data_IF_921432423420
#
_entry.id   IF_921432423420
#
_cell.length_a   1.000
_cell.length_b   1.000
_cell.length_c   1.000
_cell.angle_alpha   90.00
_cell.angle_beta   90.00
_cell.angle_gamma   90.00
#
_symmetry.space_group_name_H-M   'P 1'
#
loop_
_entity.id
_entity.type
_entity.pdbx_description
1 polymer ?
#
# COMPACT_ATOMS: atom_id res chain seq x y z
N UNK A 1 6.51 2.29 20.44
CA UNK A 1 6.30 3.24 18.77
C UNK A 1 5.44 1.97 18.32
N UNK A 2 5.06 2.50 17.21
CA UNK A 2 3.75 2.01 16.35
C UNK A 2 4.83 1.24 14.89
N UNK A 3 4.77 0.00 15.01
CA UNK A 3 5.48 -1.00 14.05
C UNK A 3 4.56 -0.70 12.91
N UNK A 4 5.04 0.67 12.18
CA UNK A 4 4.57 0.56 10.50
C UNK A 4 4.79 -0.29 9.53
N UNK A 5 5.05 -1.22 9.79
CA UNK A 5 4.59 -2.44 8.67
C UNK A 5 4.00 -3.39 8.66
N UNK A 6 2.91 -3.34 7.75
CA UNK A 6 1.85 -3.64 7.20
C UNK A 6 1.99 -5.74 7.16
N UNK A 7 1.65 -6.21 8.06
CA UNK A 7 1.91 -7.48 8.57
C UNK A 7 3.94 -7.98 8.66
N UNK A 8 4.51 -7.03 9.14
CA UNK A 8 5.73 -7.24 9.97
C UNK A 8 6.43 -7.01 8.97
N UNK A 9 6.27 -6.53 7.37
CA UNK A 9 6.84 -6.45 5.70
C UNK A 9 6.84 -8.02 5.17
N UNK A 10 6.15 -8.94 5.92
CA UNK A 10 6.18 -10.23 5.00
C UNK A 10 5.60 -10.43 3.47
N UNK A 11 5.08 -9.32 3.07
CA UNK A 11 4.52 -9.44 2.01
C UNK A 11 5.30 -7.65 0.97
N UNK A 12 6.42 -7.03 1.63
CA UNK A 12 6.51 -5.85 1.03
C UNK A 12 7.70 -6.45 -0.07
N UNK A 13 7.97 -5.90 -1.10
CA UNK A 13 7.63 -4.65 -1.26
C UNK A 13 5.82 -4.15 -1.66
N UNK A 14 5.63 -4.79 -1.94
CA UNK A 14 4.09 -4.75 -2.78
C UNK A 14 3.08 -3.63 -1.37
N UNK A 15 3.22 -3.94 -0.23
CA UNK A 15 2.30 -3.61 0.77
C UNK A 15 3.33 -2.41 1.28
N UNK A 16 4.25 -1.94 1.12
CA UNK A 16 4.77 -1.19 1.28
C UNK A 16 4.57 0.55 0.73
N UNK A 17 3.51 0.04 -0.14
CA UNK A 17 2.62 1.35 -0.81
C UNK A 17 1.32 0.57 -0.79
N UNK A 18 0.20 1.40 -0.16
CA UNK A 18 -0.88 0.21 -0.09
C UNK A 18 -2.32 1.72 -0.80
N UNK A 19 -3.12 1.32 -1.43
CA UNK A 19 -4.45 1.81 -1.91
C UNK A 19 -5.34 1.32 -0.97
N UNK A 20 -6.51 2.22 -0.80
CA UNK A 20 -8.06 2.09 0.05
C UNK A 20 -8.57 2.87 -0.59
N UNK A 21 -10.28 2.14 -1.21
CA UNK A 21 -11.24 2.65 -1.62
C UNK A 21 -12.53 1.96 -0.54
N UNK A 22 -13.25 3.17 -0.28
CA UNK A 22 -14.57 3.12 0.28
C UNK A 22 -15.22 2.35 -0.49
N UNK A 23 -14.99 0.99 -0.85
CA UNK A 23 -16.40 0.28 -1.35
C UNK A 23 -16.36 -0.88 -0.65
N UNK A 24 -16.86 -1.78 -0.76
CA UNK A 24 -16.74 -3.07 -0.80
C UNK A 24 -15.79 -4.13 -1.70
N UNK A 25 -15.28 -5.21 -1.43
CA UNK A 25 -13.76 -5.37 -2.61
C UNK A 25 -14.34 -6.04 -3.75
N UNK A 26 -15.46 -7.00 -4.12
CA UNK A 26 -16.10 -6.93 -5.10
C UNK A 26 -16.35 -5.60 -5.81
N UNK A 27 -16.95 -4.32 -5.47
CA UNK A 27 -17.15 -3.67 -6.32
C UNK A 27 -16.33 -2.68 -7.16
N UNK A 28 -14.77 -3.14 -6.11
CA UNK A 28 -13.64 -2.39 -6.44
C UNK A 28 -13.26 -3.55 -7.81
N UNK A 29 -13.26 -4.60 -7.94
CA UNK A 29 -12.43 -5.31 -8.34
C UNK A 29 -13.70 -5.29 -9.84
N UNK A 30 -14.76 -5.25 -9.62
CA UNK A 30 -15.60 -4.83 -11.20
C UNK A 30 -15.01 -3.74 -11.34
N UNK A 31 -15.01 -3.15 -11.02
CA UNK A 31 -15.08 -1.28 -11.15
C UNK A 31 -13.34 -1.05 -11.99
N UNK A 32 -12.36 -1.97 -11.60
CA UNK A 32 -10.63 -2.37 -12.03
C UNK A 32 -11.45 -3.16 -13.36
N UNK A 33 -11.90 -4.17 -13.18
CA UNK A 33 -11.97 -4.83 -14.67
C UNK A 33 -12.37 -4.22 -15.78
N UNK A 34 -13.97 -3.58 -15.15
CA UNK A 34 -14.36 -2.62 -16.73
C UNK A 34 -13.42 -1.24 -17.14
N UNK A 35 -12.55 -0.73 -16.06
CA UNK A 35 -11.61 -0.15 -16.64
C UNK A 35 -10.45 -0.81 -17.18
N UNK A 36 -10.18 -2.02 -16.86
CA UNK A 36 -9.34 -2.63 -18.25
C UNK A 36 -9.41 -3.00 -19.36
N UNK A 37 -11.03 -3.32 -19.19
CA UNK A 37 -11.53 -3.91 -20.59
C UNK A 37 -11.68 -2.28 -21.67
N UNK A 38 -12.01 -1.27 -21.03
CA UNK A 38 -12.19 0.14 -21.80
C UNK A 38 -10.89 0.19 -22.71
N UNK A 39 -9.70 -0.06 -22.41
CA UNK A 39 -8.39 -0.26 -23.39
C UNK A 39 -8.37 -2.09 -23.71
N UNK A 40 -9.03 -2.30 -23.66
CA UNK A 40 -8.52 -3.43 -24.44
C UNK A 40 -8.07 -4.47 -23.78
N UNK A 41 -8.24 -4.61 -22.56
CA UNK A 41 -7.38 -5.79 -21.53
C UNK A 41 -7.99 -6.08 -20.91
N UNK A 42 -8.85 -6.99 -21.05
CA UNK A 42 -9.26 -7.87 -20.14
C UNK A 42 -8.33 -9.57 -19.07
N UNK A 43 -9.24 -8.99 -17.82
CA UNK A 43 -8.80 -9.55 -16.70
C UNK A 43 -9.48 -11.04 -16.05
N UNK A 44 -8.51 -11.74 -15.94
CA UNK A 44 -9.19 -12.86 -15.25
C UNK A 44 -9.21 -12.33 -13.50
N UNK A 45 -10.87 -13.41 -12.92
CA UNK A 45 -10.48 -12.71 -11.60
C UNK A 45 -10.98 -14.01 -11.00
N UNK A 46 -10.06 -13.65 -9.75
CA UNK A 46 -9.80 -15.15 -8.83
C UNK A 46 -9.88 -14.92 -7.71
N UNK A 47 -11.26 -15.59 -7.05
CA UNK A 47 -11.23 -15.04 -5.36
C UNK A 47 -10.66 -16.39 -4.67
N UNK A 48 -10.04 -15.83 -3.46
CA UNK A 48 -8.93 -16.65 -2.91
C UNK A 48 -9.91 -16.22 -1.21
N UNK A 49 -10.16 -17.63 -0.49
CA UNK A 49 -10.63 -17.35 0.47
C UNK A 49 -10.08 -16.89 1.70
N UNK A 50 -10.41 -16.10 2.52
CA UNK A 50 -9.28 -15.52 3.61
C UNK A 50 -8.93 -13.72 2.96
N UNK A 51 -7.81 -13.53 3.72
CA UNK A 51 -7.40 -12.44 3.71
C UNK A 51 -5.90 -12.07 2.98
N UNK A 52 -5.44 -11.15 3.47
CA UNK A 52 -3.74 -10.71 2.92
C UNK A 52 -2.91 -11.70 3.19
N UNK A 53 -3.04 -12.08 4.00
CA UNK A 53 -2.04 -13.55 5.07
C UNK A 53 -2.67 -14.36 3.87
N UNK A 54 -3.40 -15.11 3.26
CA UNK A 54 -3.81 -16.18 2.47
C UNK A 54 -3.70 -15.69 1.20
N UNK A 55 -4.04 -14.15 0.74
CA UNK A 55 -3.84 -14.28 -0.90
C UNK A 55 -2.41 -13.29 -1.06
N UNK A 56 -1.53 -12.93 -0.41
CA UNK A 56 -0.57 -12.45 -0.23
C UNK A 56 0.55 -13.17 -1.42
N UNK A 57 1.03 -14.17 -0.86
CA UNK A 57 2.12 -15.34 -1.86
C UNK A 57 1.61 -15.72 -3.25
N UNK A 58 0.46 -15.51 -3.54
CA UNK A 58 0.20 -15.11 -5.27
C UNK A 58 0.07 -14.63 -5.86
N UNK A 59 0.80 -13.34 -5.22
CA UNK A 59 1.25 -12.07 -6.24
C UNK A 59 2.35 -12.33 -6.46
N UNK A 60 3.37 -13.35 -6.06
CA UNK A 60 4.34 -13.92 -7.05
C UNK A 60 4.05 -14.20 -8.62
N UNK A 61 5.00 -14.46 -9.71
CA UNK A 61 6.17 -13.73 -9.40
C UNK A 61 5.75 -12.05 -9.37
N UNK A 62 6.83 -11.41 -9.06
CA UNK A 62 6.79 -9.99 -8.36
C UNK A 62 7.60 -9.34 -10.14
N UNK A 63 6.75 -8.04 -10.91
CA UNK A 63 6.63 -7.52 -12.19
C UNK A 63 7.37 -6.96 -12.27
N UNK A 64 8.86 -6.20 -13.08
CA UNK A 64 9.15 -4.92 -13.31
C UNK A 64 8.47 -4.28 -14.74
N UNK A 65 8.07 -3.12 -14.22
CA UNK A 65 7.45 -2.22 -15.49
C UNK A 65 5.57 -2.93 -15.01
N UNK A 66 5.38 -2.73 -16.73
CA UNK A 66 3.44 -3.07 -16.34
C UNK A 66 3.46 -4.44 -15.18
N UNK A 67 2.56 -4.03 -14.38
CA UNK A 67 2.29 -5.21 -13.11
C UNK A 67 0.94 -6.00 -13.87
N UNK A 68 1.46 -6.96 -13.63
CA UNK A 68 0.57 -8.40 -14.29
C UNK A 68 -0.61 -8.81 -13.30
N UNK A 69 -0.49 -8.47 -11.76
CA UNK A 69 -2.06 -8.98 -10.83
C UNK A 69 -2.02 -7.59 -10.08
N UNK A 70 -3.42 -7.70 -9.62
CA UNK A 70 -3.89 -6.44 -8.67
C UNK A 70 -4.36 -7.91 -8.04
N UNK A 71 -4.41 -7.43 -6.16
CA UNK A 71 -5.12 -8.13 -5.42
C UNK A 71 -5.91 -7.08 -4.63
N UNK A 72 -7.17 -6.90 -4.39
CA UNK A 72 -8.00 -6.08 -3.70
C UNK A 72 -8.66 -7.08 -2.19
N UNK A 73 -8.45 -6.62 -1.20
CA UNK A 73 -8.31 -7.10 -0.32
C UNK A 73 -9.83 -6.29 0.85
N UNK A 74 -10.65 -7.32 1.11
CA UNK A 74 -11.81 -6.69 2.53
C UNK A 74 -11.32 -6.66 3.33
N UNK A 75 -11.42 -4.99 3.98
CA UNK A 75 -10.73 -4.57 5.51
C UNK A 75 -11.46 -5.08 6.99
N UNK A 76 -11.59 -5.06 8.17
CA UNK A 76 -11.98 -5.13 9.15
C UNK A 76 -12.66 -4.02 9.11
N UNK A 77 -12.92 -3.07 8.57
CA UNK A 77 -13.43 -2.00 7.73
C UNK A 77 -14.79 -2.17 6.66
N UNK A 78 -15.79 -2.92 7.24
CA UNK A 78 -16.86 -3.06 5.91
C UNK A 78 -16.94 -2.45 5.05
N UNK A 79 -17.08 -1.23 5.25
CA UNK A 79 -16.96 -0.30 3.84
C UNK A 79 -15.55 0.08 3.07
N UNK A 80 -14.38 -0.43 3.73
CA UNK A 80 -13.00 -0.18 3.17
C UNK A 80 -12.50 -1.61 2.57
N UNK A 81 -11.84 -1.31 1.46
CA UNK A 81 -11.12 -2.36 0.77
C UNK A 81 -10.10 -2.03 0.63
N UNK A 82 -8.73 -2.98 0.69
CA UNK A 82 -7.38 -2.46 0.25
C UNK A 82 -7.12 -2.75 -1.55
N UNK A 83 -5.64 -2.48 -1.68
CA UNK A 83 -5.21 -3.10 -3.07
C UNK A 83 -4.09 -2.88 -3.09
N UNK A 84 -3.25 -3.78 -3.86
CA UNK A 84 -1.37 -3.97 -3.78
C UNK A 84 -1.65 -4.31 -5.19
N UNK A 85 -0.57 -4.40 -6.22
CA UNK A 85 0.26 -5.07 -7.70
C UNK A 85 0.95 -5.63 -6.94
N UNK A 86 1.33 -6.23 -8.39
CA UNK A 86 2.46 -6.92 -8.53
C UNK A 86 4.17 -6.30 -8.58
N UNK A 87 4.24 -5.34 -8.16
CA UNK A 87 5.29 -4.38 -8.28
C UNK A 87 6.66 -4.82 -7.71
N UNK A 88 8.00 -5.13 -8.60
CA UNK A 88 8.87 -5.62 -7.72
C UNK A 88 9.62 -4.30 -7.18
N UNK A 89 8.85 -2.97 -7.13
CA UNK A 89 9.24 -1.97 -6.37
C UNK A 89 8.30 -1.12 -5.40
N UNK A 90 7.47 -2.25 -5.16
CA UNK A 90 6.29 -1.81 -4.75
C UNK A 90 5.08 -1.23 -5.72
N UNK A 91 3.93 -1.35 -4.92
CA UNK A 91 2.78 -0.83 -5.10
C UNK A 91 2.89 0.05 -5.65
N UNK A 92 2.18 0.52 -6.71
CA UNK A 92 1.59 2.02 -7.39
C UNK A 92 0.11 2.09 -7.12
N UNK A 93 -0.03 2.77 -6.33
CA UNK A 93 -1.68 3.22 -5.72
C UNK A 93 -1.84 4.35 -6.17
N UNK A 94 -1.51 5.73 -6.97
CA UNK A 94 -2.01 6.65 -7.31
C UNK A 94 -3.00 6.92 -8.59
N UNK A 95 -2.62 6.09 -9.49
CA UNK A 95 -3.61 6.20 -10.50
C UNK A 95 -4.92 5.38 -10.04
N UNK A 96 -4.89 3.86 -9.47
CA UNK A 96 -5.88 2.88 -9.53
C UNK A 96 -6.87 4.09 -7.92
N UNK A 97 -6.06 4.35 -7.18
CA UNK A 97 -7.26 5.18 -5.97
C UNK A 97 -7.83 6.08 -6.79
N UNK A 98 -7.94 7.13 -7.44
CA UNK A 98 -7.89 8.16 -8.24
C UNK A 98 -9.10 8.04 -9.16
N UNK A 99 -9.04 6.70 -10.10
CA UNK A 99 -9.87 6.05 -11.16
C UNK A 99 -11.02 5.10 -10.14
N UNK A 100 -10.61 4.61 -9.43
CA UNK A 100 -12.14 3.94 -8.68
C UNK A 100 -12.47 5.07 -7.77
N UNK A 101 -12.02 5.80 -6.72
CA UNK A 101 -12.59 6.75 -6.09
C UNK A 101 -13.34 7.17 -7.06
N UNK A 102 -13.35 7.88 -8.33
CA UNK A 102 -14.23 8.76 -8.85
C UNK A 102 -15.26 7.89 -9.38
N UNK A 103 -14.92 6.41 -10.28
CA UNK A 103 -15.88 5.60 -10.49
C UNK A 103 -17.34 5.21 -9.78
N UNK A 104 -16.40 4.65 -8.53
CA UNK A 104 -17.15 4.41 -7.64
C UNK A 104 -18.28 5.37 -6.56
N UNK A 105 -17.83 6.65 -7.08
CA UNK A 105 -18.07 8.35 -6.32
C UNK A 105 -18.11 8.09 -5.12
N UNK A 106 -16.55 7.53 -4.27
CA UNK A 106 -16.32 7.31 -2.75
C UNK A 106 -15.23 8.10 -2.62
N UNK A 107 -15.06 8.26 -1.29
CA UNK A 107 -13.40 8.52 -0.63
C UNK A 107 -12.52 7.43 -1.40
N UNK A 108 -11.18 7.41 -1.91
CA UNK A 108 -9.90 6.79 -1.61
C UNK A 108 -8.51 7.40 -1.19
N UNK A 109 -7.85 6.45 -0.77
CA UNK A 109 -6.72 7.35 0.01
C UNK A 109 -5.20 5.94 -0.67
N UNK A 110 -4.47 6.46 -0.45
CA UNK A 110 -3.43 5.49 -0.37
C UNK A 110 -2.35 6.07 0.79
N UNK A 111 -1.68 5.22 1.35
CA UNK A 111 -0.24 5.08 2.35
C UNK A 111 1.12 4.81 1.76
N UNK A 112 2.08 5.24 1.98
CA UNK A 112 3.44 4.42 1.75
C UNK A 112 4.05 4.33 3.60
N UNK A 113 4.68 3.38 4.08
CA UNK A 113 5.07 3.66 4.89
C UNK A 113 6.55 2.49 4.69
N UNK A 114 7.55 3.10 4.21
CA UNK A 114 8.93 2.62 4.44
C UNK A 114 9.79 2.94 5.19
N UNK A 115 10.44 2.16 6.35
CA UNK A 115 11.25 2.70 7.17
C UNK A 115 12.45 3.79 6.58
N UNK A 116 13.07 4.27 7.84
CA UNK A 116 14.46 5.30 7.30
C UNK A 116 15.82 4.24 6.80
N UNK A 117 16.02 4.22 5.91
CA UNK A 117 17.41 3.94 5.09
C UNK A 117 18.57 4.61 6.45
N UNK A 118 18.96 3.66 7.16
CA UNK A 118 19.84 3.72 7.56
C UNK A 118 21.12 4.33 7.32
N UNK A 119 21.73 5.73 6.99
CA UNK A 119 22.91 6.04 6.54
C UNK A 119 24.59 4.68 6.21
N UNK A 120 24.81 5.05 5.29
CA UNK A 120 25.82 4.00 4.51
C UNK A 120 25.33 2.06 4.28
N UNK A 121 24.08 2.10 3.78
CA UNK A 121 23.51 1.19 3.75
C UNK A 121 22.95 1.48 2.26
N UNK A 122 23.45 1.30 1.03
CA UNK A 122 23.48 1.24 -0.47
C UNK A 122 22.36 0.26 -0.62
N UNK A 123 21.83 -0.76 0.09
CA UNK A 123 21.01 -1.42 -0.39
C UNK A 123 19.67 -1.32 0.02
N UNK A 124 19.55 -0.64 0.88
CA UNK A 124 18.09 -0.38 1.66
C UNK A 124 17.40 0.80 0.98
N UNK A 125 15.91 0.40 1.21
CA UNK A 125 15.02 1.71 0.51
C UNK A 125 15.36 2.32 0.66
N UNK A 126 14.72 3.71 -0.17
CA UNK A 126 14.75 4.84 0.50
C UNK A 126 13.24 5.23 1.45
N UNK A 127 13.53 5.45 2.67
CA UNK A 127 12.76 5.72 3.31
C UNK A 127 11.28 6.86 3.20
N UNK A 128 9.90 6.17 3.04
CA UNK A 128 8.66 7.27 2.82
C UNK A 128 8.06 7.02 3.53
N UNK A 129 7.16 8.46 4.39
CA UNK A 129 5.88 7.93 5.03
C UNK A 129 5.10 8.84 3.77
N UNK A 130 4.23 8.52 3.28
CA UNK A 130 3.06 9.17 2.64
C UNK A 130 1.41 9.37 3.08
N UNK A 131 0.76 9.71 3.58
CA UNK A 131 -1.18 10.13 3.64
C UNK A 131 -1.65 10.87 2.41
N UNK A 132 -2.18 10.37 1.31
CA UNK A 132 -2.91 10.86 0.63
C UNK A 132 -4.67 10.52 0.27
N UNK A 133 -5.10 11.57 0.39
CA UNK A 133 -6.82 11.88 0.55
C UNK A 133 -6.87 12.24 -1.08
N UNK A 134 -7.87 11.27 -1.52
CA UNK A 134 -8.81 11.92 -2.70
C UNK A 134 -10.12 11.61 -2.48
N UNK A 135 -10.77 12.45 -2.92
CA UNK A 135 -12.25 13.34 -3.19
C UNK A 135 -13.11 13.19 -4.53
N UNK A 136 -13.99 12.27 -4.77
CA UNK A 136 -14.56 11.83 -6.24
C UNK A 136 -15.19 13.68 -6.69
N UNK A 137 -14.54 13.97 -7.61
CA UNK A 137 -15.39 15.28 -8.40
C UNK A 137 -16.74 15.32 -8.66
N UNK A 138 -17.65 15.83 -8.10
CA UNK A 138 -18.92 15.77 -8.44
C UNK A 138 -19.49 15.82 -9.56
N UNK A 139 -18.85 16.46 -10.51
CA UNK A 139 -18.82 17.51 -12.30
C UNK A 139 -18.89 16.45 -12.56
N UNK A 140 -19.62 15.80 -13.12
CA UNK A 140 -19.92 14.69 -14.42
C UNK A 140 -19.09 14.45 -15.28
N UNK A 141 -18.21 15.67 -15.91
CA UNK A 141 -16.97 15.55 -16.84
C UNK A 141 -15.74 14.95 -16.01
N UNK A 142 -15.84 15.07 -15.27
CA UNK A 142 -14.39 14.93 -14.12
C UNK A 142 -13.68 12.92 -14.36
N UNK A 143 -13.05 13.24 -14.82
CA UNK A 143 -12.50 11.78 -15.50
C UNK A 143 -11.69 11.26 -13.98
N UNK A 144 -11.31 11.93 -13.39
CA UNK A 144 -10.35 11.66 -11.93
C UNK A 144 -11.12 12.35 -10.77
N UNK A 145 -10.81 11.59 -9.62
CA UNK A 145 -11.06 11.92 -8.04
C UNK A 145 -9.75 13.03 -7.79
N UNK A 146 -9.91 14.01 -7.20
CA UNK A 146 -9.13 15.40 -7.10
C UNK A 146 -8.59 14.61 -5.62
N UNK A 147 -7.05 15.09 -5.59
CA UNK A 147 -6.06 15.16 -4.58
C UNK A 147 -6.45 16.05 -3.57
N UNK A 148 -7.34 15.67 -1.99
CA UNK A 148 -7.74 17.30 -1.20
C UNK A 148 -6.71 17.03 -0.25
N UNK A 149 -6.38 15.93 0.40
CA UNK A 149 -4.77 16.07 1.00
C UNK A 149 -3.86 15.46 0.77
N UNK A 150 -2.55 15.49 0.77
CA UNK A 150 -1.39 15.54 0.84
C UNK A 150 -0.37 15.74 1.75
N UNK A 151 0.25 15.00 2.71
CA UNK A 151 1.32 14.69 3.48
C UNK A 151 2.39 13.68 3.23
N UNK A 152 3.62 14.06 3.27
CA UNK A 152 4.66 13.40 2.77
C UNK A 152 6.05 13.78 3.51
N UNK A 153 7.29 12.36 3.57
CA UNK A 153 7.70 12.48 4.03
C UNK A 153 8.89 11.48 3.61
N UNK A 154 10.01 12.16 2.80
CA UNK A 154 10.39 11.33 1.95
C UNK A 154 12.25 11.33 1.83
N UNK A 155 12.35 10.33 2.22
CA UNK A 155 13.83 9.89 2.04
C UNK A 155 14.39 10.07 0.51
N UNK A 156 15.19 11.06 -0.03
CA UNK A 156 15.86 10.58 -1.07
C UNK A 156 17.50 10.87 -0.69
N UNK A 157 18.21 11.74 -1.26
CA UNK A 157 19.71 12.21 -0.64
C UNK A 157 19.69 12.73 0.81
N UNK A 158 18.52 13.09 1.20
CA UNK A 158 17.81 13.66 2.43
C UNK A 158 16.24 13.73 2.37
N UNK A 159 15.72 13.65 4.08
CA UNK A 159 14.56 13.70 4.52
C UNK A 159 14.08 14.98 3.49
N UNK A 160 13.12 14.81 2.52
CA UNK A 160 12.30 16.11 2.53
C UNK A 160 11.10 16.34 2.75
N UNK A 161 10.24 17.10 3.22
CA UNK A 161 8.71 16.92 3.50
C UNK A 161 7.87 17.83 2.73
N UNK A 162 6.69 17.64 2.77
CA UNK A 162 5.57 18.08 1.28
C UNK A 162 4.32 17.98 1.58
N UNK A 163 3.73 18.99 1.62
CA UNK A 163 1.64 19.19 2.03
C UNK A 163 1.36 19.56 1.00
N UNK A 164 0.38 19.04 0.42
CA UNK A 164 -0.95 20.04 -0.57
C UNK A 164 -2.08 19.77 -0.13
N UNK A 165 -2.94 20.90 -0.23
CA UNK A 165 -4.41 20.71 0.67
C UNK A 165 -4.59 21.40 1.61
N UNK A 166 -6.11 21.47 2.23
CA UNK A 166 -6.24 22.24 3.96
C UNK A 166 -5.95 20.78 4.59
N UNK A 167 -5.08 21.29 5.63
CA UNK A 167 -4.63 20.15 6.95
C UNK A 167 -6.50 19.64 7.22
N UNK A 168 -6.47 18.79 7.15
CA UNK A 168 -7.62 17.77 7.85
C UNK A 168 -8.04 17.86 9.65
N UNK A 169 -8.82 18.08 10.08
CA UNK A 169 -8.97 18.49 11.47
C UNK A 169 -8.11 17.72 12.36
N UNK A 170 -7.73 16.52 12.24
CA UNK A 170 -6.79 15.54 13.03
C UNK A 170 -5.78 15.63 13.21
N UNK A 171 -5.14 16.60 11.82
CA UNK A 171 -3.80 16.61 11.94
C UNK A 171 -2.99 17.42 13.08
N UNK A 172 -1.53 16.57 13.32
CA UNK A 172 -0.58 17.50 13.77
C UNK A 172 -0.07 18.20 13.16
N UNK A 173 -0.33 19.44 12.93
CA UNK A 173 0.24 20.73 11.95
C UNK A 173 0.96 21.53 12.76
N UNK A 174 0.89 21.22 13.95
CA UNK A 174 2.56 21.71 15.15
C UNK A 174 3.67 21.05 14.30
N UNK A 175 3.37 19.79 14.92
CA UNK A 175 4.64 18.95 14.11
C UNK A 175 5.10 19.30 12.66
N UNK A 176 4.81 19.46 11.83
CA UNK A 176 5.23 20.20 10.10
C UNK A 176 6.26 21.31 10.57
N UNK A 177 6.64 22.04 11.35
CA UNK A 177 7.57 23.15 11.73
C UNK A 177 8.66 22.21 12.45
N UNK A 178 8.89 20.84 13.13
CA UNK A 178 10.07 20.72 13.61
C UNK A 178 11.42 20.58 12.70
N UNK A 179 11.71 20.87 13.77
CA UNK A 179 13.63 21.02 12.72
C UNK A 179 13.80 20.37 12.36
N UNK A 180 13.81 18.69 12.49
CA UNK A 180 14.18 17.53 12.22
C UNK A 180 13.01 17.32 11.09
N UNK A 181 13.54 17.49 10.09
CA UNK A 181 12.46 16.76 8.71
C UNK A 181 11.92 15.52 9.03
N UNK A 182 12.45 14.01 9.50
CA UNK A 182 11.67 13.06 9.49
C UNK A 182 10.45 13.21 11.22
N UNK A 183 10.69 13.72 11.86
CA UNK A 183 9.86 14.21 12.65
C UNK A 183 8.64 14.85 12.17
N UNK A 184 8.82 15.42 11.11
CA UNK A 184 7.20 16.30 10.58
C UNK A 184 6.44 15.66 10.08
N UNK A 185 6.48 14.37 10.41
CA UNK A 185 5.53 13.25 10.20
C UNK A 185 5.78 11.78 10.09
N UNK A 186 5.24 11.59 11.73
CA UNK A 186 5.96 10.18 12.50
C UNK A 186 5.53 8.96 11.99
N UNK A 187 5.93 7.64 12.11
CA UNK A 187 5.24 6.39 11.90
C UNK A 187 3.32 6.62 12.64
N UNK A 188 3.35 6.80 13.71
CA UNK A 188 2.49 7.17 15.07
C UNK A 188 1.34 7.90 14.10
N UNK A 189 1.93 8.64 13.65
CA UNK A 189 0.71 10.26 13.09
C UNK A 189 0.74 9.58 12.03
N UNK A 190 0.96 8.81 10.93
CA UNK A 190 0.52 8.13 9.87
C UNK A 190 -0.60 6.99 10.40
N UNK A 191 -0.49 5.87 11.14
CA UNK A 191 -1.38 5.36 12.00
C UNK A 191 -2.46 6.13 13.01
N UNK A 192 -2.18 7.42 13.52
CA UNK A 192 -3.18 8.09 14.21
C UNK A 192 -4.36 8.98 12.43
N UNK A 193 -3.69 9.09 11.64
CA UNK A 193 -4.47 9.54 10.28
C UNK A 193 -4.97 8.46 9.55
N UNK A 194 -4.82 7.34 9.59
CA UNK A 194 -5.22 6.42 9.61
C UNK A 194 -6.78 6.02 9.91
N UNK A 195 -6.12 5.54 11.12
CA UNK A 195 -7.43 5.82 12.45
C UNK A 195 -8.80 6.47 12.24
N UNK A 196 -8.22 8.00 11.90
CA UNK A 196 -9.37 8.90 11.69
C UNK A 196 -10.19 8.57 10.57
N UNK A 197 -10.29 7.74 9.45
CA UNK A 197 -10.73 7.16 8.59
C UNK A 197 -11.68 5.59 8.86
N UNK A 198 -11.24 4.77 9.82
CA UNK A 198 -11.71 3.87 10.38
C UNK A 198 -10.79 2.53 9.93
N UNK A 199 -9.13 3.57 9.15
CA UNK A 199 -8.25 1.79 8.92
C UNK A 199 -7.58 1.71 9.77
N UNK A 200 -7.15 0.43 10.10
CA UNK A 200 -5.91 0.09 11.00
C UNK A 200 -4.97 -0.70 10.15
N UNK A 201 -3.87 -0.28 9.43
CA UNK A 201 -3.14 -0.93 8.16
C UNK A 201 -2.26 -1.64 8.58
N UNK A 202 -2.13 -1.59 10.16
CA UNK A 202 -0.61 -1.62 10.81
C UNK A 202 -0.70 -2.77 11.68
N UNK A 203 -1.92 -3.19 11.66
CA UNK A 203 -2.92 -4.84 12.56
C UNK A 203 -3.04 -5.39 11.69
N UNK A 204 -2.29 -7.02 12.47
CA UNK A 204 -2.73 -7.95 12.09
C UNK A 204 -3.73 -8.62 11.30
N UNK A 205 -4.94 -8.41 11.84
CA UNK A 205 -6.05 -8.76 11.72
C UNK A 205 -6.79 -7.94 10.85
N UNK A 206 -6.48 -6.55 10.57
CA UNK A 206 -7.08 -5.46 9.80
C UNK A 206 -7.51 -6.30 7.79
N UNK A 207 -6.93 -7.01 7.82
CA UNK A 207 -7.19 -7.34 6.39
C UNK A 207 -7.31 -9.05 6.51
N UNK A 208 -9.32 -9.21 6.95
CA UNK A 208 -9.29 -10.57 6.92
C UNK A 208 -10.15 -11.08 5.21
N UNK A 209 -10.20 -10.49 4.93
CA UNK A 209 -10.38 -10.56 3.33
C UNK A 209 -12.40 -10.19 3.50
N UNK A 210 -13.42 -11.44 2.03
CA UNK A 210 -12.21 -11.62 1.08
C UNK A 210 -11.04 -11.12 0.41
N UNK A 211 -10.63 -12.03 -0.16
CA UNK A 211 -9.82 -11.81 -1.43
C UNK A 211 -9.73 -11.82 -2.60
N UNK A 212 -9.59 -10.56 -3.80
CA UNK A 212 -9.89 -11.06 -5.23
C UNK A 212 -8.46 -10.59 -5.66
N UNK A 213 -7.83 -11.89 -6.90
CA UNK A 213 -6.65 -11.42 -7.43
C UNK A 213 -7.16 -11.44 -8.68
N UNK A 214 -6.82 -10.43 -9.47
CA UNK A 214 -6.75 -9.97 -10.70
C UNK A 214 -6.08 -9.71 -11.54
N UNK A 215 -5.62 -10.92 -12.55
CA UNK A 215 -4.63 -11.08 -13.35
C UNK A 215 -4.94 -10.66 -15.16
N UNK A 216 -4.03 -9.69 -15.58
CA UNK A 216 -4.05 -9.57 -17.07
C UNK A 216 -2.70 -10.37 -17.76
N UNK A 217 -2.66 -10.06 -19.00
CA UNK A 217 -1.75 -10.27 -19.90
C UNK A 217 -0.54 -9.72 -19.57
N UNK A 218 0.37 -10.63 -19.11
CA UNK A 218 1.84 -10.54 -18.69
C UNK A 218 2.57 -9.64 -19.99
N UNK A 219 2.59 -8.33 -20.03
CA UNK A 219 3.83 -7.67 -21.14
C UNK A 219 4.78 -7.85 -21.09
N UNK A 220 5.72 -8.32 -21.69
CA UNK A 220 7.10 -9.03 -21.30
C UNK A 220 7.56 -7.59 -22.62
N UNK A 221 7.63 -6.37 -21.47
CA UNK A 221 8.86 -5.30 -22.52
C UNK A 221 10.13 -5.27 -22.16
N UNK A 222 10.50 -5.01 -22.84
CA UNK A 222 12.14 -4.99 -23.25
C UNK A 222 12.89 -4.63 -21.88
N UNK A 223 12.67 -3.97 -20.97
CA UNK A 223 13.11 -3.92 -19.64
C UNK A 223 13.22 -5.16 -18.91
N UNK A 224 11.67 -6.02 -19.09
CA UNK A 224 11.60 -7.25 -18.29
C UNK A 224 12.17 -8.60 -18.90
N UNK A 225 13.13 -8.21 -20.14
CA UNK A 225 13.51 -8.78 -20.74
C UNK A 225 15.14 -8.93 -20.11
N UNK A 226 15.72 -7.76 -19.39
CA UNK A 226 16.62 -7.28 -18.98
C UNK A 226 16.43 -7.55 -17.10
N UNK A 227 15.36 -7.75 -16.56
CA UNK A 227 15.39 -7.78 -15.46
C UNK A 227 14.33 -9.22 -15.34
N UNK A 228 14.46 -10.53 -14.91
CA UNK A 228 13.27 -11.34 -15.18
C UNK A 228 12.32 -11.09 -13.48
N UNK A 229 11.03 -11.59 -13.59
CA UNK A 229 10.64 -11.23 -12.44
C UNK A 229 10.94 -12.11 -11.26
N UNK A 230 10.88 -11.51 -10.18
CA UNK A 230 11.13 -11.93 -8.54
C UNK A 230 10.26 -12.76 -8.04
N UNK A 231 10.66 -13.68 -7.22
CA UNK A 231 10.03 -13.76 -5.95
C UNK A 231 9.65 -12.74 -5.03
N UNK A 232 9.54 -12.87 -3.64
CA UNK A 232 9.51 -11.83 -2.27
C UNK A 232 10.66 -11.96 -1.84
N UNK A 233 11.01 -13.55 -1.78
CA UNK A 233 12.64 -13.41 -0.89
C UNK A 233 13.63 -12.50 -2.60
N UNK A 234 13.58 -12.57 -3.24
CA UNK A 234 14.91 -11.84 -4.14
C UNK A 234 14.32 -10.54 -3.93
N UNK A 235 13.20 -10.34 -3.85
CA UNK A 235 12.73 -8.55 -4.06
C UNK A 235 13.14 -8.20 -2.63
N UNK A 236 12.87 -8.52 -1.61
CA UNK A 236 13.63 -8.65 0.14
C UNK A 236 14.99 -8.53 -0.01
N UNK A 237 15.77 -9.20 -0.66
CA UNK A 237 17.38 -9.34 -0.07
C UNK A 237 17.93 -8.52 -1.32
N UNK A 238 17.34 -7.92 -2.08
CA UNK A 238 17.53 -6.37 -3.40
C UNK A 238 17.38 -5.60 -2.61
N UNK A 239 16.48 -5.15 -1.76
CA UNK A 239 15.60 -4.24 -1.70
C UNK A 239 16.01 -3.52 0.16
N UNK A 240 16.92 -4.71 0.62
CA UNK A 240 17.16 -4.92 2.16
C UNK A 240 16.09 -5.01 2.90
N UNK A 241 15.20 -5.62 2.73
CA UNK A 241 13.82 -5.47 3.60
C UNK A 241 14.15 -6.87 4.06
N UNK A 242 13.64 -7.01 5.76
CA UNK A 242 14.54 -8.01 6.62
C UNK A 242 12.54 -7.66 7.28
N UNK A 243 11.76 -9.14 6.73
CA UNK A 243 10.43 -9.41 7.30
C UNK A 243 10.78 -9.78 8.62
N UNK A 244 9.91 -9.16 9.82
CA UNK A 244 9.43 -9.82 10.93
C UNK A 244 9.34 -11.27 11.10
N UNK A 245 10.07 -12.07 11.63
CA UNK A 245 9.91 -13.36 11.63
C UNK A 245 8.74 -13.62 12.43
N UNK A 246 7.77 -14.72 11.28
CA UNK A 246 6.78 -15.13 12.42
C UNK A 246 6.90 -16.01 13.31
N UNK A 247 8.08 -16.45 14.04
CA UNK A 247 8.63 -17.19 14.96
C UNK A 247 7.69 -16.86 16.57
N UNK A 248 6.92 -17.99 16.63
CA UNK A 248 6.02 -17.72 17.60
C UNK A 248 6.98 -17.09 19.28
N UNK A 249 6.46 -15.82 19.50
CA UNK A 249 7.04 -15.59 20.47
C UNK A 249 7.09 -16.54 21.86
N UNK A 250 8.19 -16.98 21.97
CA UNK A 250 8.37 -18.14 23.51
C UNK A 250 7.11 -17.27 24.64
N UNK A 251 6.56 -18.00 24.37
CA UNK A 251 5.57 -17.65 26.12
C UNK A 251 6.62 -17.65 27.14
N UNK A 252 6.46 -16.72 27.93
CA UNK A 252 7.25 -16.66 29.25
C UNK A 252 7.06 -17.53 30.02
N UNK A 253 6.58 -18.44 30.21
CA UNK A 253 6.23 -19.36 30.52
C UNK A 253 7.37 -20.92 30.59
N UNK A 254 8.57 -20.23 29.39
CA UNK A 254 9.36 -21.46 29.09
C UNK A 254 10.90 -20.66 29.38
N UNK A 255 10.83 -19.56 30.18
CA UNK A 255 11.83 -18.84 31.05
C UNK A 255 12.20 -19.06 32.52
N UNK A 256 10.69 -19.37 32.71
CA UNK A 256 10.96 -20.16 34.62
C UNK A 256 11.63 -21.57 34.78
N UNK A 257 12.52 -22.32 33.77
CA UNK A 257 12.39 -24.10 34.34
C UNK A 257 14.13 -24.01 33.60
N UNK A 258 14.60 -22.77 33.89
CA UNK A 258 16.25 -23.55 33.21
C UNK A 258 17.25 -22.61 34.73
#
# INVERSE_FOLDING_TARGET
MVDARVLGDKFAPITSDMGFVRAPAADVVRSYCEWGLEYGRPRTVTEVPGGLADAGSLMEPLDYGPTSKFLVVGTAHPEWSAFVDNGAQGTDPGSPTKVLGQRLNTDSLYISCIPACPPGDERARLGARKFVVHHPDPRPAAGLAEIIRMVAVIQDSRWTFHTSGDPLPFEDVAAYTNRRIADRFTPEMLADYCAAYGLRPFDDDFFPGPSYIIEGERKISPLARLSPSETFAQAQARLGIVPRDDAPQRTDDERRQE
#
